data_IF_309827360982
#
_entry.id   IF_309827360982
#
_cell.length_a   1.000
_cell.length_b   1.000
_cell.length_c   1.000
_cell.angle_alpha   90.00
_cell.angle_beta   90.00
_cell.angle_gamma   90.00
#
_symmetry.space_group_name_H-M   'P 1'
#
loop_
_entity.id
_entity.type
_entity.pdbx_description
1 polymer ?
#
# COMPACT_ATOMS: atom_id res chain seq x y z
N UNK A 1 -5.85 -0.02 2.08
CA UNK A 1 -6.82 0.78 2.25
C UNK A 1 -7.12 0.60 0.71
N UNK A 2 -6.80 1.33 -0.22
CA UNK A 2 -7.25 1.45 -1.75
C UNK A 2 -7.29 -0.77 -2.28
N UNK A 3 -6.45 -1.06 -2.18
CA UNK A 3 -6.43 -2.46 -1.88
C UNK A 3 -7.93 -3.27 -1.44
N UNK A 4 -7.57 -2.52 0.09
CA UNK A 4 -8.95 -3.62 0.76
C UNK A 4 -10.07 -2.38 0.17
N UNK A 5 -10.58 -1.46 -0.80
CA UNK A 5 -11.82 -0.70 -1.26
C UNK A 5 -11.82 -2.16 -2.39
N UNK A 6 -10.93 -1.94 -3.22
CA UNK A 6 -10.73 -2.80 -4.43
C UNK A 6 -11.42 -4.20 -4.23
N UNK A 7 -10.93 -5.36 -2.78
CA UNK A 7 -11.20 -6.16 -2.38
C UNK A 7 -13.15 -6.25 -2.14
N UNK A 8 -13.26 -5.06 -0.60
CA UNK A 8 -14.57 -4.78 -1.02
C UNK A 8 -15.23 -4.70 -2.13
N UNK A 9 -15.00 -4.24 -3.11
CA UNK A 9 -15.85 -3.75 -3.93
C UNK A 9 -15.97 -4.79 -4.94
N UNK A 10 -14.69 -5.67 -5.43
CA UNK A 10 -15.60 -7.42 -5.56
C UNK A 10 -16.28 -8.67 -4.95
N UNK A 11 -15.97 -8.17 -3.64
CA UNK A 11 -17.02 -8.93 -2.17
C UNK A 11 -18.56 -8.02 -2.11
N UNK A 12 -18.37 -6.95 -2.99
CA UNK A 12 -19.87 -5.97 -2.52
C UNK A 12 -20.08 -5.73 -1.56
N UNK A 13 -19.30 -5.42 -0.67
CA UNK A 13 -18.94 -5.24 0.53
C UNK A 13 -19.31 -3.53 0.74
N UNK A 14 -20.58 -3.09 1.11
CA UNK A 14 -20.59 -1.66 0.81
C UNK A 14 -20.63 -1.06 2.16
N UNK A 15 -20.55 -1.59 3.18
CA UNK A 15 -20.18 -1.06 4.91
C UNK A 15 -18.48 -1.31 4.74
N UNK A 16 -17.69 -2.08 4.25
CA UNK A 16 -16.13 -1.65 4.02
C UNK A 16 -15.93 -0.64 3.36
N UNK A 17 -16.23 -0.97 1.87
CA UNK A 17 -15.94 0.20 0.97
C UNK A 17 -16.34 1.74 1.60
N UNK A 18 -17.28 2.04 2.60
CA UNK A 18 -17.30 2.97 3.27
C UNK A 18 -16.49 3.39 4.27
N UNK A 19 -16.18 2.23 5.10
CA UNK A 19 -15.07 2.44 5.82
C UNK A 19 -14.11 2.54 5.51
N UNK A 20 -13.53 2.85 4.12
CA UNK A 20 -12.19 2.23 3.22
C UNK A 20 -12.26 4.17 2.62
N UNK A 21 -13.25 4.69 2.28
CA UNK A 21 -14.05 5.73 1.72
C UNK A 21 -13.70 7.14 3.37
N UNK A 22 -13.93 6.95 4.28
CA UNK A 22 -13.51 7.60 5.70
C UNK A 22 -11.93 7.63 5.85
N UNK A 23 -11.53 6.96 5.92
CA UNK A 23 -10.03 5.92 5.98
C UNK A 23 -9.34 7.08 4.98
N UNK A 24 -9.44 6.84 4.24
CA UNK A 24 -8.90 7.92 2.84
C UNK A 24 -9.18 9.39 3.20
N UNK A 25 -9.99 9.74 3.59
CA UNK A 25 -10.17 11.30 4.00
C UNK A 25 -9.62 11.79 5.05
N UNK A 26 -9.56 10.42 5.95
CA UNK A 26 -8.62 10.92 7.18
C UNK A 26 -7.48 11.04 7.20
N UNK A 27 -6.59 10.02 6.23
CA UNK A 27 -5.19 10.21 5.89
C UNK A 27 -5.11 11.64 5.06
N UNK A 28 -5.92 12.03 3.87
CA UNK A 28 -6.22 13.17 3.05
C UNK A 28 -6.06 14.31 4.14
N UNK A 29 -6.38 14.32 5.19
CA UNK A 29 -6.44 15.52 6.32
C UNK A 29 -4.92 15.44 6.44
N UNK A 30 -4.69 14.56 7.33
CA UNK A 30 -3.29 14.15 8.17
C UNK A 30 -2.17 14.70 7.10
N UNK A 31 -2.21 14.62 5.56
CA UNK A 31 -1.61 14.96 4.62
C UNK A 31 -1.32 16.51 4.18
N UNK A 32 -2.21 17.01 4.65
CA UNK A 32 -2.72 18.18 4.36
C UNK A 32 -3.36 18.37 3.02
N UNK A 33 -3.98 17.02 2.27
CA UNK A 33 -4.17 17.38 0.48
C UNK A 33 -5.96 16.41 0.43
N UNK A 34 -6.49 17.21 1.42
CA UNK A 34 -8.32 17.28 2.06
C UNK A 34 -9.02 17.86 0.97
N UNK A 35 -8.46 19.17 0.46
CA UNK A 35 -8.90 19.71 -1.13
C UNK A 35 -9.49 19.03 -1.76
N UNK A 36 -8.12 18.30 -1.92
CA UNK A 36 -8.38 17.28 -3.60
C UNK A 36 -8.56 16.26 -3.59
N UNK A 37 -9.07 15.91 -1.79
CA UNK A 37 -9.83 14.32 -2.34
C UNK A 37 -10.91 14.33 -1.42
N UNK A 38 -11.99 15.16 -1.02
CA UNK A 38 -12.74 15.16 -0.31
C UNK A 38 -14.36 14.86 -1.30
N UNK A 39 -14.06 15.24 -2.63
CA UNK A 39 -15.08 14.99 -3.28
C UNK A 39 -14.83 13.35 -3.79
N UNK A 40 -14.39 12.93 -3.84
CA UNK A 40 -13.54 11.56 -4.05
C UNK A 40 -13.92 10.77 -3.01
N UNK A 41 -13.80 11.19 -1.86
CA UNK A 41 -14.93 10.53 -0.93
C UNK A 41 -15.98 10.00 -0.62
N UNK A 42 -16.54 11.15 -0.90
CA UNK A 42 -18.06 11.67 -1.11
C UNK A 42 -18.55 10.63 -2.31
N UNK A 43 -17.81 10.61 -3.67
CA UNK A 43 -18.17 9.95 -4.76
C UNK A 43 -18.44 8.44 -4.12
N UNK A 44 -16.63 7.94 -3.71
CA UNK A 44 -17.05 6.51 -3.38
C UNK A 44 -18.00 6.21 -2.26
N UNK A 45 -18.50 7.07 -0.87
CA UNK A 45 -19.58 6.66 -0.21
C UNK A 45 -20.77 6.58 -1.54
N UNK A 46 -21.06 7.29 -2.28
CA UNK A 46 -22.40 7.92 -2.96
C UNK A 46 -22.43 5.97 -3.52
N UNK A 47 -21.07 5.87 -4.37
CA UNK A 47 -20.66 4.66 -5.23
C UNK A 47 -21.39 3.26 -4.65
N UNK A 48 -20.46 3.29 -3.41
CA UNK A 48 -21.26 2.13 -2.53
C UNK A 48 -22.65 2.09 -1.81
N UNK A 49 -22.85 3.53 -1.54
CA UNK A 49 -24.76 3.22 -1.43
C UNK A 49 -25.39 2.80 -2.02
N UNK A 50 -25.39 3.09 -3.64
CA UNK A 50 -25.89 2.99 -4.92
C UNK A 50 -25.52 1.32 -5.32
N UNK A 51 -24.70 0.40 -4.44
CA UNK A 51 -23.93 -0.33 -5.09
C UNK A 51 -23.34 -1.12 -6.45
N UNK A 52 -23.16 0.82 -7.17
CA UNK A 52 -22.39 0.82 -8.72
C UNK A 52 -20.57 0.94 -8.23
N UNK A 53 -20.46 -0.67 -8.06
CA UNK A 53 -19.51 -1.64 -8.17
C UNK A 53 -18.51 -0.91 -9.45
N UNK A 54 -19.13 -1.07 -10.45
CA UNK A 54 -17.94 0.02 -11.49
C UNK A 54 -17.78 1.27 -11.56
N UNK A 55 -18.43 2.46 -11.09
CA UNK A 55 -18.47 3.72 -10.78
C UNK A 55 -17.09 3.49 -9.50
N UNK A 56 -17.42 2.66 -8.58
CA UNK A 56 -16.80 2.77 -7.10
C UNK A 56 -15.27 2.57 -7.56
N UNK A 57 -15.18 1.30 -8.18
CA UNK A 57 -13.94 0.88 -8.61
C UNK A 57 -13.05 1.73 -9.79
N UNK A 58 -13.65 2.64 -10.53
CA UNK A 58 -13.17 3.41 -11.10
C UNK A 58 -12.94 5.16 -10.23
N UNK A 59 -13.40 5.27 -9.38
CA UNK A 59 -13.40 6.22 -8.31
C UNK A 59 -12.15 5.91 -7.45
N UNK A 60 -11.94 5.00 -7.05
CA UNK A 60 -10.82 4.57 -6.38
C UNK A 60 -9.43 4.33 -7.17
N UNK A 61 -9.32 4.12 -8.52
CA UNK A 61 -8.40 4.69 -9.17
C UNK A 61 -7.79 5.84 -9.16
N UNK A 62 -9.29 6.58 -9.81
CA UNK A 62 -8.96 8.11 -9.57
C UNK A 62 -8.54 8.42 -8.50
N UNK A 63 -9.24 8.52 -6.91
CA UNK A 63 -8.67 9.02 -6.09
C UNK A 63 -7.00 8.81 -5.68
N UNK A 64 -6.46 7.49 -6.33
CA UNK A 64 -5.03 7.26 -6.01
C UNK A 64 -4.44 7.96 -7.13
N UNK A 65 -4.57 8.36 -8.00
CA UNK A 65 -3.97 8.97 -8.82
C UNK A 65 -3.97 10.76 -8.64
N UNK A 66 -5.44 11.02 -7.84
CA UNK A 66 -5.45 12.29 -7.33
C UNK A 66 -4.63 12.60 -6.01
N UNK A 67 -4.71 11.48 -5.55
CA UNK A 67 -3.74 11.79 -4.04
C UNK A 67 -2.47 11.87 -4.48
N UNK A 68 -1.89 10.77 -5.88
CA UNK A 68 -0.16 10.79 -6.10
C UNK A 68 0.08 12.55 -6.22
N UNK A 69 -1.05 12.98 -7.45
CA UNK A 69 -0.83 14.27 -7.99
C UNK A 69 -0.73 15.79 -7.01
N UNK A 70 -1.59 15.62 -5.32
CA UNK A 70 -2.09 16.40 -4.98
C UNK A 70 -0.10 16.31 -4.04
N UNK A 71 0.33 15.35 -3.84
CA UNK A 71 1.45 15.43 -3.24
C UNK A 71 2.75 15.51 -3.93
N UNK A 72 2.72 15.60 -5.14
CA UNK A 72 3.79 16.01 -6.22
C UNK A 72 3.49 17.75 -6.53
N UNK A 73 2.59 18.30 -6.11
CA UNK A 73 2.09 19.75 -6.52
C UNK A 73 2.81 20.45 -5.00
N UNK A 74 2.38 19.56 -4.11
CA UNK A 74 3.09 19.79 -2.46
C UNK A 74 4.35 19.95 -2.39
N UNK A 75 5.43 19.81 -3.24
CA UNK A 75 6.66 19.16 -3.09
C UNK A 75 7.16 18.30 -2.52
N UNK A 76 6.33 17.60 -1.98
CA UNK A 76 6.54 16.34 -1.22
C UNK A 76 7.18 15.10 -1.47
N UNK A 77 7.96 15.47 -2.07
CA UNK A 77 8.57 13.83 -2.79
C UNK A 77 8.98 12.86 -1.83
N UNK A 78 9.25 13.30 -0.54
CA UNK A 78 9.46 12.54 0.46
C UNK A 78 7.93 11.69 0.94
N UNK A 79 7.10 12.33 0.97
CA UNK A 79 5.62 11.60 1.13
C UNK A 79 5.03 10.94 0.38
N UNK A 80 5.04 10.99 -1.13
CA UNK A 80 4.98 10.48 -2.43
C UNK A 80 5.78 9.22 -2.50
N UNK A 81 6.80 9.14 -2.12
CA UNK A 81 7.79 7.60 -1.92
C UNK A 81 7.33 7.37 -0.87
N UNK A 82 6.72 7.83 0.64
CA UNK A 82 5.87 6.91 1.30
C UNK A 82 5.04 6.04 1.51
N UNK A 83 4.01 6.88 0.32
CA UNK A 83 2.57 6.75 0.27
C UNK A 83 3.01 4.81 -1.03
N UNK A 84 4.09 5.30 -1.58
CA UNK A 84 4.77 4.46 -2.80
C UNK A 84 4.91 2.86 -2.10
N UNK A 85 6.03 3.32 -1.26
CA UNK A 85 5.91 1.67 -0.28
C UNK A 85 4.94 1.37 0.58
N UNK A 86 3.91 2.12 1.31
CA UNK A 86 2.80 1.42 1.33
C UNK A 86 2.03 0.90 0.70
N UNK A 87 1.50 1.27 -0.28
CA UNK A 87 0.95 0.67 -1.25
C UNK A 87 1.46 -1.04 -2.15
N UNK A 88 3.04 -0.73 -1.67
CA UNK A 88 3.39 -1.84 -2.70
C UNK A 88 3.81 -2.77 -1.15
N UNK A 89 4.02 -2.42 0.11
CA UNK A 89 4.31 -3.28 1.21
C UNK A 89 2.60 -4.13 1.42
N UNK A 90 1.71 -3.39 1.30
CA UNK A 90 0.65 -4.60 1.09
C UNK A 90 -0.21 -5.31 -0.27
N UNK A 91 0.63 -4.54 -0.92
CA UNK A 91 0.01 -5.79 -2.64
C UNK A 91 1.01 -6.67 -2.43
N UNK A 92 2.06 -6.59 -1.82
CA UNK A 92 3.10 -8.04 -1.26
C UNK A 92 2.68 -8.74 -0.18
N UNK A 93 1.89 -8.06 0.73
CA UNK A 93 1.43 -8.96 1.58
C UNK A 93 0.08 -9.87 1.39
N UNK A 94 -0.72 -9.01 0.33
CA UNK A 94 -1.93 -9.73 -0.34
C UNK A 94 -1.18 -11.05 -1.25
N UNK A 95 -0.46 -10.71 -1.86
CA UNK A 95 0.09 -11.63 -2.95
C UNK A 95 0.14 -13.07 -2.32
N UNK A 96 1.29 -12.45 -0.74
CA UNK A 96 2.05 -13.31 0.21
C UNK A 96 1.37 -14.16 0.87
N UNK A 97 0.34 -13.91 1.63
CA UNK A 97 -0.79 -14.50 2.09
C UNK A 97 -1.36 -15.25 1.10
N UNK A 98 -1.97 -14.87 0.08
CA UNK A 98 -2.66 -15.89 -0.69
C UNK A 98 -1.82 -17.34 -1.04
N UNK A 99 -0.79 -17.09 -1.61
CA UNK A 99 0.39 -17.83 -1.63
C UNK A 99 0.91 -19.03 -0.29
N UNK A 100 -0.09 -18.68 0.83
CA UNK A 100 0.21 -19.22 2.21
C UNK A 100 -1.03 -20.24 2.02
N UNK A 101 -1.97 -20.15 1.50
CA UNK A 101 -3.02 -20.92 1.26
C UNK A 101 -2.98 -21.78 0.28
N UNK A 102 -2.71 -21.15 -0.74
CA UNK A 102 -2.38 -22.45 -1.96
C UNK A 102 -1.24 -21.87 -2.86
N UNK A 103 -0.32 -22.59 -2.73
CA UNK A 103 1.11 -22.09 -3.16
C UNK A 103 1.01 -22.57 -4.42
N UNK A 104 1.73 -21.47 -5.57
CA UNK A 104 2.13 -21.79 -7.01
C UNK A 104 3.41 -21.16 -7.04
N UNK A 105 4.16 -21.77 -7.91
CA UNK A 105 5.07 -21.33 -8.42
C UNK A 105 5.26 -20.07 -9.77
N UNK A 106 3.94 -19.83 -10.63
CA UNK A 106 3.92 -19.04 -11.14
C UNK A 106 3.55 -17.65 -10.63
N UNK A 107 2.82 -17.73 -9.44
CA UNK A 107 2.30 -17.00 -8.29
C UNK A 107 3.18 -16.17 -7.75
N UNK A 108 4.81 -17.29 -7.08
CA UNK A 108 5.51 -16.77 -6.79
C UNK A 108 6.46 -16.02 -7.21
N UNK A 109 6.63 -16.19 -8.64
CA UNK A 109 7.53 -15.71 -9.30
C UNK A 109 6.72 -14.37 -9.63
N UNK A 110 5.38 -13.89 -9.05
CA UNK A 110 4.76 -12.95 -9.64
C UNK A 110 5.56 -11.50 -8.35
N UNK A 111 5.92 -12.21 -7.58
CA UNK A 111 6.48 -11.28 -6.10
C UNK A 111 8.08 -11.15 -6.65
N UNK A 112 8.91 -11.54 -7.29
CA UNK A 112 9.68 -11.29 -8.02
C UNK A 112 9.83 -10.26 -8.65
N UNK A 113 10.40 -8.76 -7.91
CA UNK A 113 10.18 -7.76 -8.83
C UNK A 113 11.58 -6.56 -8.74
N UNK A 114 12.50 -7.08 -9.58
CA UNK A 114 14.03 -6.88 -9.02
C UNK A 114 14.24 -4.92 -9.28
N UNK A 115 12.94 -4.41 -9.65
CA UNK A 115 12.74 -2.61 -9.92
C UNK A 115 12.89 -2.38 -8.36
N UNK A 116 11.81 -2.90 -7.50
CA UNK A 116 11.51 -2.60 -6.43
C UNK A 116 12.79 -2.97 -5.50
N UNK A 117 13.45 -3.44 -5.59
CA UNK A 117 15.01 -3.83 -4.53
C UNK A 117 15.71 -2.20 -4.79
N UNK A 118 15.64 -1.65 -5.39
CA UNK A 118 16.84 -0.67 -5.99
C UNK A 118 15.25 0.64 -5.69
N UNK A 119 14.44 0.53 -5.95
CA UNK A 119 12.85 1.48 -5.49
C UNK A 119 13.33 1.96 -3.90
N UNK A 120 12.90 0.59 -3.33
CA UNK A 120 13.46 0.36 -1.51
C UNK A 120 14.37 0.58 -0.96
N UNK A 121 15.35 0.49 -1.85
CA UNK A 121 16.80 0.89 -1.54
C UNK A 121 17.16 2.30 -1.74
N UNK A 122 16.12 3.17 -2.55
CA UNK A 122 16.83 4.58 -2.64
C UNK A 122 15.99 5.38 -2.26
N UNK A 123 14.44 4.83 -2.11
CA UNK A 123 13.36 5.91 -2.12
C UNK A 123 13.49 6.74 -0.43
N UNK A 124 14.15 6.29 0.31
CA UNK A 124 13.90 7.11 1.94
C UNK A 124 15.14 8.38 1.45
N UNK A 125 15.99 7.77 0.42
CA UNK A 125 16.93 9.22 0.29
C UNK A 125 16.51 10.66 0.18
N UNK A 126 15.43 10.70 -0.56
CA UNK A 126 13.98 11.72 -0.89
C UNK A 126 13.73 12.40 0.55
N UNK A 127 13.20 11.72 0.99
CA UNK A 127 13.22 12.14 2.64
C UNK A 127 13.93 13.11 3.71
N UNK A 128 13.56 14.14 4.01
CA UNK A 128 13.96 15.16 4.95
C UNK A 128 14.63 14.71 6.19
N UNK A 129 15.54 15.16 6.94
CA UNK A 129 15.85 14.41 8.42
C UNK A 129 15.03 14.41 9.48
N UNK A 130 13.66 15.21 9.73
CA UNK A 130 12.53 14.58 10.46
C UNK A 130 12.17 13.20 10.38
N UNK A 131 12.00 13.47 8.91
CA UNK A 131 11.16 12.09 8.57
C UNK A 131 12.26 10.90 8.60
N UNK A 132 13.47 10.86 8.53
CA UNK A 132 14.58 9.63 8.14
C UNK A 132 14.75 9.22 9.84
N UNK A 133 14.36 10.44 10.32
CA UNK A 133 14.55 10.42 12.50
C UNK A 133 13.31 9.61 12.99
N UNK A 134 12.63 9.45 11.92
CA UNK A 134 11.04 8.89 12.98
C UNK A 134 11.38 7.88 13.34
N UNK A 135 10.45 7.57 14.82
CA UNK A 135 10.83 6.25 15.18
C UNK A 135 10.17 5.08 14.46
N UNK A 136 9.23 4.90 13.65
CA UNK A 136 8.77 3.71 13.04
C UNK A 136 9.37 3.93 11.76
N UNK A 137 9.99 4.69 10.87
CA UNK A 137 10.76 4.54 10.06
C UNK A 137 11.92 4.28 10.27
N UNK A 138 12.71 4.30 10.94
CA UNK A 138 13.83 3.65 11.57
C UNK A 138 13.67 1.93 12.22
N UNK A 139 12.54 1.78 12.68
CA UNK A 139 11.94 0.44 13.34
C UNK A 139 11.57 -0.60 12.39
N UNK A 140 10.94 -0.34 10.82
CA UNK A 140 10.20 -0.69 9.92
C UNK A 140 11.32 -0.82 9.07
N UNK A 141 12.42 0.45 8.67
CA UNK A 141 13.58 0.16 7.43
C UNK A 141 14.63 -0.87 6.79
N UNK A 142 15.21 -1.47 8.43
CA UNK A 142 15.59 -2.92 8.00
C UNK A 142 15.06 -3.96 7.40
N UNK A 143 13.48 -4.21 8.18
CA UNK A 143 12.60 -5.11 7.65
C UNK A 143 12.51 -4.41 6.10
N UNK A 144 11.97 -3.69 5.94
CA UNK A 144 12.16 -3.39 4.30
C UNK A 144 13.50 -3.74 3.64
N UNK A 145 13.74 -3.46 3.57
CA UNK A 145 15.47 -3.83 3.75
C UNK A 145 15.60 -5.57 3.25
N UNK A 146 14.87 -6.14 4.33
CA UNK A 146 15.39 -7.61 3.84
C UNK A 146 13.86 -8.19 3.10
N UNK A 147 12.68 -7.43 3.00
CA UNK A 147 11.46 -7.89 2.12
C UNK A 147 11.99 -7.60 0.60
N UNK A 148 12.79 -6.32 0.80
CA UNK A 148 13.27 -6.13 -1.07
C UNK A 148 14.50 -7.00 -1.11
N UNK A 149 15.54 -7.50 -0.27
CA UNK A 149 16.00 -8.86 -0.65
C UNK A 149 15.62 -9.77 -0.82
N UNK A 150 14.96 -10.73 -0.75
CA UNK A 150 13.67 -11.50 -0.65
C UNK A 150 12.74 -11.31 -2.39
N UNK A 151 12.83 -10.42 -2.45
CA UNK A 151 11.88 -10.08 -3.89
C UNK A 151 12.91 -9.13 -4.71
N UNK A 152 14.04 -8.97 -4.79
CA UNK A 152 15.13 -8.75 -5.56
C UNK A 152 15.67 -9.33 -6.27
N UNK A 153 15.54 -11.22 -6.23
CA UNK A 153 16.03 -11.96 -6.73
C UNK A 153 15.24 -12.59 -8.38
N UNK A 154 16.60 -13.39 -8.64
CA UNK A 154 16.26 -13.28 -10.21
C UNK A 154 14.88 -13.77 -10.74
N UNK A 155 14.30 -12.74 -11.81
CA UNK A 155 12.91 -13.13 -11.87
C UNK A 155 12.40 -14.53 -12.50
N UNK A 156 13.34 -15.18 -12.77
CA UNK A 156 13.33 -16.94 -13.64
C UNK A 156 13.10 -17.91 -11.95
N UNK A 157 13.67 -17.09 -10.40
CA UNK A 157 13.39 -17.93 -9.83
C UNK A 157 12.34 -17.93 -8.60
N UNK A 158 11.35 -18.84 -8.36
CA UNK A 158 10.45 -18.68 -7.82
C UNK A 158 10.35 -18.59 -6.42
N UNK A 159 9.70 -17.66 -4.82
CA UNK A 159 10.65 -17.83 -3.66
C UNK A 159 9.77 -19.23 -3.34
N UNK A 160 10.89 -20.06 -2.36
CA UNK A 160 10.37 -21.23 -2.03
C UNK A 160 8.83 -20.38 -1.16
N UNK A 161 8.53 -21.73 -0.33
CA UNK A 161 7.45 -21.78 0.52
C UNK A 161 7.81 -21.15 2.37
N UNK A 162 9.36 -21.10 2.57
CA UNK A 162 9.67 -20.91 3.63
C UNK A 162 10.10 -19.45 3.66
N UNK A 163 10.44 -19.31 2.03
CA UNK A 163 10.60 -18.02 2.11
C UNK A 163 9.48 -17.03 2.32
N UNK A 164 8.45 -17.10 1.70
CA UNK A 164 6.69 -16.98 1.26
C UNK A 164 6.15 -16.91 2.60
N UNK A 165 6.43 -17.28 3.90
CA UNK A 165 6.56 -17.47 5.23
C UNK A 165 6.75 -16.12 5.60
N UNK A 166 8.26 -16.07 5.67
CA UNK A 166 9.21 -15.16 6.19
C UNK A 166 8.55 -14.14 5.74
N UNK A 167 8.27 -13.32 4.32
CA UNK A 167 8.03 -12.63 3.73
C UNK A 167 6.81 -12.25 4.55
N UNK A 168 5.51 -13.04 4.19
CA UNK A 168 4.36 -12.87 4.79
C UNK A 168 3.83 -11.98 6.05
N UNK A 169 5.27 -13.05 7.13
CA UNK A 169 4.73 -13.06 8.51
C UNK A 169 5.98 -11.35 8.58
N UNK A 170 7.10 -10.78 7.66
CA UNK A 170 8.02 -9.77 7.80
C UNK A 170 6.74 -8.54 7.60
N UNK A 171 6.21 -8.79 6.22
CA UNK A 171 5.55 -7.65 5.78
C UNK A 171 3.68 -7.29 6.76
N UNK A 172 3.58 -8.65 7.20
CA UNK A 172 2.00 -8.31 8.30
C UNK A 172 2.70 -7.55 9.84
N UNK A 173 3.85 -8.05 10.07
CA UNK A 173 5.12 -7.16 11.19
C UNK A 173 4.66 -5.61 10.63
N UNK A 174 5.23 -5.27 9.76
CA UNK A 174 5.45 -4.06 9.21
C UNK A 174 4.05 -2.85 9.33
N UNK A 175 2.82 -3.81 8.57
CA UNK A 175 1.65 -3.00 8.89
C UNK A 175 1.27 -2.97 10.01
N UNK A 176 1.30 -4.35 11.01
CA UNK A 176 0.93 -3.84 12.42
C UNK A 176 1.96 -2.06 12.92
N UNK A 177 2.60 -2.43 12.59
CA UNK A 177 3.58 -1.31 12.97
C UNK A 177 3.17 0.00 12.76
N UNK A 178 3.46 0.22 11.52
CA UNK A 178 2.18 1.33 10.88
C UNK A 178 0.81 1.38 11.58
N UNK A 179 -0.22 0.69 11.77
CA UNK A 179 -1.44 0.65 11.98
C UNK A 179 -1.48 0.89 13.53
N UNK A 180 -0.81 0.58 13.98
CA UNK A 180 -0.78 0.72 15.77
C UNK A 180 -0.57 2.41 16.32
N UNK A 181 0.34 2.30 15.48
CA UNK A 181 0.84 3.71 16.07
C UNK A 181 -0.07 5.26 15.53
N UNK A 182 -1.50 4.89 15.95
CA UNK A 182 -2.18 6.09 16.57
C UNK A 182 -1.93 6.05 18.44
N UNK A 183 -1.26 7.12 18.45
CA UNK A 183 -0.75 7.63 19.95
C UNK A 183 0.16 8.74 19.62
#
# INVERSE_FOLDING_TARGET
>A
MFSDGYLAAQAEDAQHCRNVGKDLLAMAKTLGVQAELLDRSRSLSDSAQKKDWPLLRRELESTESDLANALRNHDDAGLVHLITFGAWVRASEIVASALKDSYSENTALLLRQPVLNTLLQTGFEPLNEKLRSDALLTLIQPRLASVAHLLGGPADNPLSREEIDALAATLASILHDITTRQN
#
